data_IF_291141101669
#
_entry.id   IF_291141101669
#
_cell.length_a   1.000
_cell.length_b   1.000
_cell.length_c   1.000
_cell.angle_alpha   90.00
_cell.angle_beta   90.00
_cell.angle_gamma   90.00
#
_symmetry.space_group_name_H-M   'P 1'
#
loop_
_entity.id
_entity.type
_entity.pdbx_description
1 polymer ?
#
# COMPACT_ATOMS: atom_id res chain seq x y z
N UNK A 1 -18.50 -9.15 18.96
CA UNK A 1 -18.45 -8.64 17.77
C UNK A 1 -16.90 -8.59 17.34
N UNK A 2 -16.25 -9.28 18.24
CA UNK A 2 -14.63 -9.73 17.95
C UNK A 2 -13.72 -10.90 17.82
N UNK A 3 -14.62 -11.64 17.56
CA UNK A 3 -14.21 -12.86 17.27
C UNK A 3 -14.37 -13.24 15.66
N UNK A 4 -13.07 -13.48 15.00
CA UNK A 4 -12.83 -13.43 13.64
C UNK A 4 -13.73 -14.68 13.05
N UNK A 5 -14.29 -14.27 11.88
CA UNK A 5 -15.51 -15.09 10.99
C UNK A 5 -15.04 -15.67 10.16
N UNK A 6 -15.03 -16.91 9.80
CA UNK A 6 -14.13 -17.88 8.78
C UNK A 6 -14.39 -16.96 7.79
N UNK A 7 -14.29 -16.10 6.91
CA UNK A 7 -14.14 -15.27 5.91
C UNK A 7 -13.05 -14.28 6.14
N UNK A 8 -12.46 -14.18 7.51
CA UNK A 8 -11.20 -13.15 7.98
C UNK A 8 -11.63 -12.41 8.56
N UNK A 9 -12.75 -11.62 8.64
CA UNK A 9 -13.50 -10.80 8.82
C UNK A 9 -13.68 -10.56 10.27
N UNK A 10 -13.65 -9.44 11.09
CA UNK A 10 -13.66 -9.02 12.65
C UNK A 10 -14.24 -7.33 12.82
N UNK A 11 -14.98 -7.14 13.20
CA UNK A 11 -15.77 -6.09 14.02
C UNK A 11 -15.88 -5.32 13.06
N UNK A 12 -15.81 -4.15 12.41
CA UNK A 12 -15.87 -2.62 11.99
C UNK A 12 -15.47 -3.57 10.28
N UNK A 13 -14.74 -4.49 9.80
CA UNK A 13 -13.90 -4.53 8.62
C UNK A 13 -14.94 -5.73 8.10
N UNK A 14 -15.93 -5.92 7.27
CA UNK A 14 -16.72 -6.54 6.60
C UNK A 14 -16.46 -6.75 5.15
N UNK A 15 -16.66 -8.04 4.67
CA UNK A 15 -17.54 -8.50 3.44
C UNK A 15 -18.64 -8.43 3.12
N UNK A 16 -18.94 -8.59 1.85
CA UNK A 16 -20.43 -8.57 1.62
C UNK A 16 -21.23 -9.41 2.19
N UNK A 17 -20.64 -11.08 2.42
CA UNK A 17 -21.41 -12.11 2.61
C UNK A 17 -21.67 -12.14 4.42
N UNK A 18 -20.69 -11.13 4.84
CA UNK A 18 -21.05 -10.42 6.71
C UNK A 18 -21.99 -9.51 6.83
N UNK A 19 -21.82 -8.38 5.89
CA UNK A 19 -22.88 -7.87 6.05
C UNK A 19 -24.50 -7.93 5.80
N UNK A 20 -24.49 -8.85 4.41
CA UNK A 20 -26.02 -10.12 4.38
C UNK A 20 -26.18 -10.23 5.63
N UNK A 21 -25.40 -11.55 5.71
CA UNK A 21 -25.69 -12.88 7.06
C UNK A 21 -26.05 -12.07 8.60
N UNK A 22 -24.84 -10.88 8.79
CA UNK A 22 -25.40 -9.97 10.44
C UNK A 22 -25.81 -8.47 10.19
N UNK A 23 -26.46 -8.44 8.97
CA UNK A 23 -27.63 -7.26 9.09
C UNK A 23 -26.40 -5.81 8.92
N UNK A 24 -25.11 -5.68 8.72
CA UNK A 24 -24.31 -4.94 9.29
C UNK A 24 -24.03 -3.31 8.30
N UNK A 25 -24.23 -2.44 8.32
CA UNK A 25 -23.91 -1.50 7.46
C UNK A 25 -22.45 -0.61 7.71
N UNK A 26 -22.00 -0.95 6.48
CA UNK A 26 -20.56 -1.05 6.59
C UNK A 26 -20.53 0.99 6.23
N UNK A 27 -19.45 1.67 6.35
CA UNK A 27 -19.26 3.42 6.35
C UNK A 27 -19.42 3.25 4.60
N UNK A 28 -19.76 4.10 4.21
CA UNK A 28 -20.05 4.15 2.86
C UNK A 28 -18.60 5.73 3.08
N UNK A 29 -17.23 5.15 2.83
CA UNK A 29 -16.28 6.11 2.10
C UNK A 29 -16.54 6.73 1.08
N UNK A 30 -17.39 5.73 -0.05
CA UNK A 30 -17.39 6.54 -1.40
C UNK A 30 -17.89 7.68 -1.22
N UNK A 31 -19.07 7.71 -0.89
CA UNK A 31 -19.78 8.68 -0.95
C UNK A 31 -19.39 10.19 -0.04
N UNK A 32 -18.92 9.32 0.86
CA UNK A 32 -18.31 10.41 2.19
C UNK A 32 -17.08 10.87 1.45
N UNK A 33 -16.33 10.81 0.61
CA UNK A 33 -15.43 11.17 -0.21
C UNK A 33 -15.55 12.07 -1.48
N UNK A 34 -16.81 11.49 -2.13
CA UNK A 34 -17.64 12.44 -3.04
C UNK A 34 -17.77 13.92 -3.13
N UNK A 35 -18.17 13.77 -1.30
CA UNK A 35 -18.49 15.05 -1.05
C UNK A 35 -17.48 15.79 -0.82
N UNK A 36 -16.23 15.59 -0.97
CA UNK A 36 -14.99 16.42 -0.86
C UNK A 36 -14.30 16.68 -2.12
N UNK A 37 -13.80 17.78 -2.21
CA UNK A 37 -12.93 18.26 -3.37
C UNK A 37 -12.37 16.95 -3.94
N UNK A 38 -12.51 16.62 -4.91
CA UNK A 38 -11.60 15.42 -5.63
C UNK A 38 -10.53 15.96 -6.38
N UNK A 39 -9.35 15.25 -5.96
CA UNK A 39 -8.21 15.42 -7.47
C UNK A 39 -7.49 14.09 -7.53
N UNK A 40 -7.42 13.78 -8.91
CA UNK A 40 -6.27 12.64 -9.39
C UNK A 40 -4.99 13.32 -9.40
N UNK A 41 -4.13 12.42 -9.05
CA UNK A 41 -2.35 12.05 -9.31
C UNK A 41 -2.68 11.80 -10.52
N UNK A 42 -2.21 12.47 -11.73
CA UNK A 42 -1.22 11.90 -13.21
C UNK A 42 0.26 11.59 -12.47
N UNK A 43 0.81 10.70 -13.16
CA UNK A 43 1.88 10.22 -12.96
C UNK A 43 3.03 10.86 -14.20
N UNK A 44 2.09 10.86 -15.35
CA UNK A 44 3.25 11.54 -16.35
C UNK A 44 3.44 13.39 -16.13
N UNK A 45 2.60 13.73 -15.53
CA UNK A 45 2.67 15.32 -14.72
C UNK A 45 3.40 15.44 -13.68
N UNK A 46 3.35 14.35 -13.12
CA UNK A 46 3.32 14.53 -11.37
C UNK A 46 2.80 15.79 -10.71
N UNK A 47 1.68 15.25 -11.01
CA UNK A 47 0.63 16.85 -10.71
C UNK A 47 -0.72 16.21 -10.37
N UNK A 48 -1.62 16.66 -9.14
CA UNK A 48 -2.98 16.53 -9.19
C UNK A 48 -3.62 17.67 -10.01
N UNK A 49 -5.16 16.93 -10.54
CA UNK A 49 -5.73 17.76 -11.65
C UNK A 49 -6.87 17.63 -10.85
N UNK A 50 -8.18 18.55 -10.72
CA UNK A 50 -9.43 18.59 -10.08
C UNK A 50 -10.02 17.22 -11.07
N UNK A 51 -10.82 16.51 -10.05
CA UNK A 51 -11.70 15.28 -10.57
C UNK A 51 -11.43 14.21 -9.97
N UNK A 52 -12.61 13.34 -9.92
CA UNK A 52 -12.83 12.13 -9.33
C UNK A 52 -12.45 10.71 -9.67
N UNK A 53 -13.07 10.56 -11.16
CA UNK A 53 -12.26 9.27 -12.54
C UNK A 53 -11.23 9.54 -13.14
N UNK A 54 -10.34 8.59 -12.34
CA UNK A 54 -8.56 8.83 -12.83
C UNK A 54 -8.77 8.53 -14.36
N UNK A 55 -9.95 7.31 -15.31
CA UNK A 55 -9.50 7.49 -16.10
C UNK A 55 -9.89 8.35 -17.02
N UNK A 56 -10.70 9.15 -16.61
CA UNK A 56 -10.89 10.36 -17.49
C UNK A 56 -9.79 11.33 -17.86
N UNK A 57 -9.32 11.64 -16.24
CA UNK A 57 -8.09 12.26 -16.06
C UNK A 57 -6.77 11.64 -17.02
N UNK A 58 -6.68 10.71 -17.16
CA UNK A 58 -5.39 10.02 -17.85
C UNK A 58 -5.85 10.32 -19.26
N UNK A 59 -7.30 10.27 -19.95
CA UNK A 59 -7.89 10.38 -21.02
C UNK A 59 -7.72 12.21 -21.22
N UNK A 60 -7.89 12.58 -20.35
CA UNK A 60 -7.54 14.12 -20.59
C UNK A 60 -6.04 14.29 -20.73
N UNK A 61 -4.97 13.58 -20.24
CA UNK A 61 -3.61 13.75 -20.47
C UNK A 61 -3.18 13.32 -22.06
N UNK A 62 -3.89 12.28 -22.17
CA UNK A 62 -3.33 11.89 -23.52
C UNK A 62 -3.95 12.36 -24.73
N UNK A 63 -5.18 13.35 -24.66
CA UNK A 63 -5.79 14.25 -25.31
C UNK A 63 -5.52 14.83 -26.36
N UNK A 64 -3.96 15.50 -25.70
CA UNK A 64 -2.96 16.81 -26.67
C UNK A 64 -1.90 16.76 -26.10
N UNK A 65 -0.56 15.99 -26.66
CA UNK A 65 0.65 16.19 -26.24
C UNK A 65 0.99 17.45 -26.27
N UNK A 66 0.80 18.33 -26.71
CA UNK A 66 1.04 19.90 -27.00
C UNK A 66 0.80 20.58 -25.14
N UNK A 67 -0.34 19.79 -24.84
CA UNK A 67 -1.39 20.89 -23.95
C UNK A 67 -2.27 19.85 -23.36
N UNK A 68 -1.42 18.66 -22.79
CA UNK A 68 -1.97 17.79 -21.12
C UNK A 68 -3.08 18.04 -20.62
N UNK A 69 -4.52 18.11 -20.16
CA UNK A 69 -5.02 18.66 -19.62
C UNK A 69 -5.79 19.84 -19.90
N UNK A 70 -5.93 19.90 -21.36
CA UNK A 70 -5.98 21.56 -21.82
C UNK A 70 -5.20 22.39 -21.43
N UNK A 71 -3.95 22.13 -20.88
CA UNK A 71 -2.67 23.02 -20.41
C UNK A 71 -2.75 23.61 -19.28
N UNK A 72 -4.13 22.99 -18.46
CA UNK A 72 -3.65 23.46 -16.94
C UNK A 72 -2.20 23.15 -16.27
N UNK A 73 -1.84 23.93 -14.94
CA UNK A 73 -0.63 23.40 -14.42
C UNK A 73 -0.69 22.17 -13.68
N UNK A 74 -1.87 21.71 -12.82
CA UNK A 74 -1.89 21.75 -12.14
C UNK A 74 -1.41 21.76 -10.61
N UNK A 75 -2.21 21.01 -9.81
CA UNK A 75 -1.18 21.45 -8.47
C UNK A 75 -0.40 20.47 -8.24
N UNK A 76 0.75 20.91 -6.77
CA UNK A 76 1.61 19.93 -6.49
C UNK A 76 1.21 18.93 -5.72
N UNK A 77 2.11 17.68 -5.74
CA UNK A 77 1.32 16.35 -4.61
C UNK A 77 2.65 15.50 -4.56
N UNK A 78 3.57 16.26 -3.88
CA UNK A 78 4.92 15.13 -3.62
C UNK A 78 4.27 14.42 -2.94
N UNK A 79 5.45 12.99 -3.12
CA UNK A 79 5.88 11.63 -2.11
C UNK A 79 4.99 10.65 -2.83
N UNK A 80 4.44 11.25 -3.92
CA UNK A 80 4.26 9.38 -4.88
C UNK A 80 5.40 9.45 -6.36
N UNK A 81 5.42 8.14 -6.95
CA UNK A 81 6.18 7.55 -7.53
C UNK A 81 5.23 6.35 -8.63
N UNK A 82 5.56 6.70 -9.30
CA UNK A 82 4.73 5.44 -10.38
C UNK A 82 5.66 5.04 -11.42
N UNK A 83 5.84 3.93 -11.47
CA UNK A 83 6.71 3.53 -12.57
C UNK A 83 5.32 2.79 -13.63
N UNK A 84 5.23 3.06 -14.51
CA UNK A 84 3.66 2.85 -15.54
C UNK A 84 3.86 1.27 -15.95
N UNK A 85 5.17 1.21 -16.19
CA UNK A 85 5.95 0.15 -17.19
C UNK A 85 6.35 -0.68 -16.40
N UNK A 86 6.57 -1.16 -14.94
CA UNK A 86 7.30 -1.69 -14.23
C UNK A 86 7.62 -3.09 -14.64
N UNK A 87 6.50 -3.87 -14.79
CA UNK A 87 6.48 -5.49 -15.36
C UNK A 87 5.91 -5.82 -16.94
N UNK A 88 6.43 -6.50 -17.45
CA UNK A 88 6.23 -6.76 -18.89
C UNK A 88 4.77 -8.12 -18.29
N UNK A 89 4.67 -8.57 -19.17
CA UNK A 89 2.94 -9.38 -19.41
C UNK A 89 3.67 -10.67 -19.27
N UNK A 90 4.46 -10.86 -19.33
CA UNK A 90 5.36 -12.39 -19.22
C UNK A 90 5.49 -12.85 -17.94
N UNK A 91 6.00 -11.20 -17.16
CA UNK A 91 6.75 -11.70 -15.70
C UNK A 91 5.22 -11.33 -15.01
N UNK A 92 4.21 -10.83 -15.51
CA UNK A 92 2.62 -11.09 -14.41
C UNK A 92 2.14 -12.25 -14.76
N UNK A 93 2.31 -13.03 -15.56
CA UNK A 93 2.08 -14.12 -16.33
C UNK A 93 2.55 -15.29 -14.82
N UNK A 94 3.71 -15.45 -15.13
CA UNK A 94 4.53 -15.81 -14.70
C UNK A 94 4.96 -16.15 -12.86
N UNK A 95 4.25 -14.81 -12.17
CA UNK A 95 4.57 -14.65 -10.85
C UNK A 95 3.04 -14.90 -10.53
N UNK A 96 2.03 -14.59 -11.24
CA UNK A 96 0.55 -14.87 -10.41
C UNK A 96 0.09 -16.66 -10.74
N UNK A 97 0.70 -16.92 -11.74
CA UNK A 97 1.10 -18.50 -11.48
C UNK A 97 1.53 -19.36 -10.43
N UNK A 98 2.90 -18.54 -10.52
CA UNK A 98 3.59 -19.11 -9.17
C UNK A 98 2.44 -18.48 -7.52
N UNK A 99 2.39 -17.16 -7.25
CA UNK A 99 1.28 -17.12 -6.69
C UNK A 99 0.55 -17.88 -6.27
N UNK A 100 -0.40 -18.27 -7.10
CA UNK A 100 -1.59 -19.11 -7.16
C UNK A 100 -1.31 -20.15 -6.96
N UNK A 101 0.05 -20.94 -6.86
CA UNK A 101 1.02 -22.38 -5.92
C UNK A 101 0.55 -21.81 -4.47
N UNK A 102 0.91 -21.11 -4.07
CA UNK A 102 0.84 -20.53 -3.01
C UNK A 102 -0.21 -20.41 -1.90
N UNK A 103 -0.62 -21.51 -0.96
CA UNK A 103 -1.60 -21.15 -0.15
C UNK A 103 -1.86 -19.52 0.08
N UNK A 104 -3.24 -19.02 -0.17
CA UNK A 104 -3.75 -17.97 0.08
C UNK A 104 -4.13 -17.86 1.18
N UNK A 105 -4.12 -17.39 2.30
CA UNK A 105 -4.75 -17.17 4.17
C UNK A 105 -5.84 -16.36 3.67
N UNK A 106 -6.98 -16.59 4.47
CA UNK A 106 -8.50 -15.50 4.87
C UNK A 106 -7.93 -14.32 5.18
N UNK A 107 -8.08 -12.77 4.74
CA UNK A 107 -7.95 -12.10 4.97
C UNK A 107 -9.23 -10.92 4.97
N UNK A 108 -9.54 -9.80 6.48
CA UNK A 108 -10.50 -8.88 6.97
C UNK A 108 -10.84 -8.66 4.78
N UNK A 109 -12.13 -7.63 5.47
CA UNK A 109 -12.77 -6.98 4.35
C UNK A 109 -12.36 -7.66 2.72
N UNK A 110 -12.89 -9.06 2.79
CA UNK A 110 -13.27 -9.65 1.36
C UNK A 110 -11.68 -9.96 0.55
N UNK A 111 -10.58 -9.63 1.34
CA UNK A 111 -9.75 -10.27 0.76
C UNK A 111 -8.88 -11.44 0.64
N UNK A 112 -7.89 -12.18 0.37
CA UNK A 112 -6.91 -13.13 0.68
C UNK A 112 -5.79 -12.52 0.68
N UNK A 113 -4.76 -12.97 1.52
CA UNK A 113 -3.51 -12.72 2.07
C UNK A 113 -2.38 -13.67 1.51
N UNK A 114 -1.18 -13.62 1.61
CA UNK A 114 0.34 -14.06 1.43
C UNK A 114 1.20 -13.09 2.39
N UNK A 115 1.91 -13.33 3.59
CA UNK A 115 2.86 -12.72 4.22
C UNK A 115 3.75 -13.29 4.57
N UNK A 116 4.79 -12.76 3.65
CA UNK A 116 6.40 -13.25 4.19
C UNK A 116 6.90 -12.23 5.00
N UNK A 117 7.48 -11.90 6.25
CA UNK A 117 8.26 -11.08 6.76
C UNK A 117 8.15 -11.39 8.11
N UNK A 118 8.66 -10.97 9.13
CA UNK A 118 8.86 -11.03 10.61
C UNK A 118 7.38 -10.73 11.38
N UNK A 119 7.10 -11.59 12.34
CA UNK A 119 6.14 -10.85 12.96
C UNK A 119 5.83 -9.47 14.16
N UNK A 120 5.25 -9.24 14.10
CA UNK A 120 4.87 -7.96 14.84
C UNK A 120 3.76 -7.96 15.42
N UNK A 121 4.02 -7.60 16.61
CA UNK A 121 3.03 -7.31 17.92
C UNK A 121 2.59 -5.33 17.65
N UNK A 122 1.32 -5.18 16.66
CA UNK A 122 1.61 -3.79 15.97
C UNK A 122 0.62 -3.03 17.98
N UNK A 123 0.37 -3.28 18.71
CA UNK A 123 -0.33 -3.30 19.89
C UNK A 123 0.64 -2.48 21.00
N UNK A 124 1.56 -3.64 20.91
CA UNK A 124 2.64 -4.00 22.21
C UNK A 124 4.00 -3.05 21.48
N UNK A 125 3.96 -2.77 20.21
CA UNK A 125 5.05 -2.27 19.18
C UNK A 125 6.44 -3.37 19.20
N UNK A 126 6.20 -4.21 19.75
CA UNK A 126 7.09 -5.42 19.72
C UNK A 126 7.41 -6.15 17.72
N UNK A 127 9.00 -6.09 17.76
CA UNK A 127 9.04 -6.75 16.79
C UNK A 127 9.65 -8.72 16.98
N UNK A 128 9.66 -9.36 16.39
CA UNK A 128 9.71 -10.97 16.68
C UNK A 128 10.09 -11.61 15.16
N UNK A 129 11.41 -12.41 14.64
CA UNK A 129 11.67 -13.12 14.01
C UNK A 129 10.62 -14.05 13.29
N UNK A 130 9.76 -14.88 14.03
CA UNK A 130 8.87 -15.62 13.82
C UNK A 130 9.13 -17.02 12.92
N UNK A 131 8.18 -17.04 12.32
CA UNK A 131 8.74 -18.15 11.16
C UNK A 131 9.49 -17.99 9.84
N UNK A 132 9.73 -16.46 10.25
CA UNK A 132 10.07 -15.56 8.79
C UNK A 132 11.47 -16.66 8.16
N UNK A 133 11.53 -17.02 6.89
CA UNK A 133 12.81 -18.43 6.51
C UNK A 133 13.31 -17.25 4.78
N UNK A 134 12.96 -15.97 4.92
CA UNK A 134 12.99 -15.20 3.64
C UNK A 134 11.74 -15.28 2.44
N UNK A 135 12.00 -15.03 1.13
CA UNK A 135 10.92 -14.31 0.53
C UNK A 135 10.70 -15.99 -0.85
N UNK A 136 9.74 -15.92 -1.13
CA UNK A 136 9.45 -17.04 -2.34
C UNK A 136 10.20 -16.71 -3.37
N UNK A 137 11.26 -17.57 -4.28
CA UNK A 137 11.68 -17.11 -5.08
C UNK A 137 11.58 -16.82 -6.34
N UNK A 138 10.36 -16.90 -6.31
CA UNK A 138 9.45 -16.22 -7.81
C UNK A 138 9.29 -14.78 -7.76
N UNK A 139 9.02 -13.70 -6.49
CA UNK A 139 9.60 -12.98 -6.02
C UNK A 139 10.91 -11.78 -6.32
N UNK A 140 11.48 -13.02 -6.17
CA UNK A 140 12.90 -12.38 -6.23
C UNK A 140 13.38 -11.34 -7.41
N UNK A 141 13.09 -11.76 -8.63
CA UNK A 141 12.98 -10.78 -9.35
C UNK A 141 12.58 -9.39 -9.08
N UNK A 142 11.55 -9.20 -8.78
CA UNK A 142 10.68 -7.84 -8.29
C UNK A 142 11.52 -7.19 -7.54
N UNK A 143 12.04 -7.49 -6.37
CA UNK A 143 12.91 -6.99 -5.09
C UNK A 143 14.17 -6.86 -5.61
N UNK A 144 14.44 -6.99 -6.99
CA UNK A 144 16.29 -6.95 -7.43
C UNK A 144 15.73 -5.74 -8.64
N UNK A 145 14.76 -5.96 -9.21
CA UNK A 145 14.60 -4.84 -9.88
C UNK A 145 14.37 -3.05 -9.30
N UNK A 146 13.80 -2.93 -8.02
CA UNK A 146 13.95 -2.11 -6.93
C UNK A 146 15.36 -1.22 -7.26
N UNK A 147 16.11 -2.08 -7.39
CA UNK A 147 17.65 -1.18 -7.57
C UNK A 147 17.88 -0.40 -9.08
N UNK A 148 16.68 -0.40 -9.65
CA UNK A 148 17.09 0.50 -11.18
C UNK A 148 15.89 1.33 -10.80
N UNK A 149 15.44 1.55 -9.66
CA UNK A 149 14.55 2.72 -9.36
C UNK A 149 15.19 3.68 -8.57
N UNK A 150 15.70 4.91 -8.85
CA UNK A 150 16.43 5.89 -7.96
C UNK A 150 16.19 6.08 -6.63
N UNK A 151 14.85 6.20 -6.21
CA UNK A 151 13.78 6.46 -5.13
C UNK A 151 14.30 4.96 -4.43
N UNK A 152 13.91 4.03 -4.58
CA UNK A 152 14.56 2.73 -4.25
C UNK A 152 15.50 1.94 -3.97
N UNK A 153 16.74 2.62 -4.10
CA UNK A 153 17.98 2.34 -4.22
C UNK A 153 18.92 1.51 -3.30
N UNK A 154 18.50 2.17 -2.16
CA UNK A 154 18.89 1.70 -0.62
C UNK A 154 17.94 1.26 0.02
N UNK A 155 16.48 0.60 -0.63
CA UNK A 155 15.49 0.22 0.24
C UNK A 155 15.66 -1.61 0.02
N UNK A 156 15.85 -2.07 1.59
CA UNK A 156 15.95 -3.56 2.04
C UNK A 156 14.10 -3.92 2.03
N UNK A 157 13.38 -4.84 1.47
CA UNK A 157 12.48 -5.38 1.77
C UNK A 157 12.83 -6.29 3.23
N UNK A 158 12.09 -5.91 4.07
CA UNK A 158 11.41 -6.92 4.95
C UNK A 158 10.68 -7.39 5.39
N UNK A 159 9.28 -7.22 5.14
CA UNK A 159 7.83 -7.66 4.38
C UNK A 159 7.92 -7.78 2.61
N UNK A 160 7.14 -8.76 3.02
CA UNK A 160 6.47 -8.67 1.14
C UNK A 160 4.86 -9.18 1.82
N UNK A 161 4.00 -8.57 1.60
CA UNK A 161 2.49 -8.70 1.36
C UNK A 161 1.70 -8.87 0.50
N UNK A 162 1.44 -9.94 -0.01
CA UNK A 162 0.79 -10.32 -1.42
C UNK A 162 -0.59 -10.26 -1.10
N UNK A 163 -1.70 -9.70 -1.47
CA UNK A 163 -3.24 -9.03 -1.10
C UNK A 163 -3.83 -9.28 -2.28
N UNK A 164 -4.96 -10.08 -2.59
CA UNK A 164 -5.97 -10.50 -3.30
C UNK A 164 -7.12 -9.73 -3.19
N UNK A 165 -7.87 -8.82 -3.93
CA UNK A 165 -8.93 -8.41 -4.11
C UNK A 165 -9.96 -9.33 -4.75
N UNK A 166 -11.12 -9.81 -4.49
CA UNK A 166 -12.23 -10.27 -5.17
C UNK A 166 -13.33 -9.23 -5.28
N UNK A 167 -13.95 -8.38 -5.91
CA UNK A 167 -15.35 -7.89 -5.88
C UNK A 167 -16.74 -8.69 -5.37
N UNK A 168 -16.61 -9.95 -6.32
CA UNK A 168 -17.54 -10.52 -5.27
C UNK A 168 -17.85 -11.03 -3.92
N UNK A 169 -16.43 -10.64 -2.85
CA UNK A 169 -16.27 -10.54 -1.73
C UNK A 169 -16.90 -9.34 -1.18
N UNK A 170 -16.91 -8.09 -2.11
CA UNK A 170 -16.93 -6.60 -1.62
C UNK A 170 -15.40 -6.43 -1.11
N UNK A 171 -14.55 -7.02 -1.53
CA UNK A 171 -12.91 -6.24 -1.27
C UNK A 171 -12.46 -5.17 -1.46
N UNK A 172 -11.71 -4.76 -0.14
CA UNK A 172 -11.22 -3.33 -0.30
C UNK A 172 -10.52 -2.61 1.20
N UNK A 173 -9.86 -1.72 1.51
CA UNK A 173 -9.25 -1.91 2.90
C UNK A 173 -10.08 -0.05 2.99
N UNK A 174 -9.81 0.02 4.17
CA UNK A 174 -10.45 0.70 4.80
C UNK A 174 -9.57 1.99 5.01
N UNK A 175 -9.83 3.77 5.40
CA UNK A 175 -8.65 4.00 5.63
C UNK A 175 -7.55 3.55 6.65
N UNK A 176 -6.41 4.24 6.31
CA UNK A 176 -5.28 4.03 7.55
C UNK A 176 -3.94 4.57 6.96
N UNK A 177 -3.01 4.46 7.92
CA UNK A 177 -1.81 4.79 8.02
C UNK A 177 -0.63 3.49 8.16
N UNK A 178 0.17 2.87 7.58
CA UNK A 178 0.96 2.03 7.36
C UNK A 178 1.90 1.55 9.09
N UNK A 179 2.07 1.40 10.35
CA UNK A 179 2.40 1.42 11.80
C UNK A 179 4.04 2.10 11.52
N UNK A 180 3.82 3.29 12.07
CA UNK A 180 5.08 4.41 11.51
C UNK A 180 6.38 3.71 12.88
N UNK A 181 6.34 2.77 13.57
CA UNK A 181 7.14 2.24 14.68
C UNK A 181 8.20 1.64 13.85
N UNK A 182 7.80 0.51 12.73
CA UNK A 182 8.52 -0.40 12.20
C UNK A 182 8.40 -0.01 10.59
N UNK A 183 7.72 0.24 10.10
CA UNK A 183 7.59 0.07 8.59
C UNK A 183 8.17 1.71 7.96
N UNK A 184 9.20 1.70 7.59
CA UNK A 184 10.03 2.65 7.09
C UNK A 184 9.13 3.60 6.05
N UNK A 185 10.06 4.94 5.66
CA UNK A 185 9.10 5.95 4.85
C UNK A 185 8.46 5.25 3.67
N UNK A 186 9.29 4.02 2.81
CA UNK A 186 8.93 3.87 1.63
C UNK A 186 7.77 2.63 1.25
N UNK A 187 7.09 2.73 0.91
CA UNK A 187 5.77 2.25 0.90
C UNK A 187 5.29 1.72 -0.54
N UNK A 188 6.04 0.35 -0.84
CA UNK A 188 6.10 -0.07 -2.04
C UNK A 188 4.80 -1.18 -2.44
N UNK A 189 4.38 -0.54 -3.97
CA UNK A 189 2.90 -1.56 -3.72
C UNK A 189 3.38 -2.15 -5.93
N UNK A 190 3.04 -3.19 -6.02
CA UNK A 190 3.39 -3.76 -7.23
C UNK A 190 1.71 -4.09 -7.47
N UNK A 191 1.48 -3.48 -8.80
CA UNK A 191 0.05 -3.79 -9.26
C UNK A 191 0.11 -5.09 -10.31
N UNK A 192 -0.60 -5.72 -10.31
CA UNK A 192 -1.07 -6.85 -10.93
C UNK A 192 -2.57 -7.28 -11.29
N UNK A 193 -2.88 -7.86 -12.56
CA UNK A 193 -4.22 -9.02 -12.78
C UNK A 193 -5.07 -7.24 -13.24
N UNK A 194 -5.53 -6.56 -13.04
CA UNK A 194 -6.72 -5.51 -12.57
C UNK A 194 -6.04 -4.25 -12.15
N UNK A 195 -6.41 -2.78 -13.12
CA UNK A 195 -6.50 -1.88 -12.56
C UNK A 195 -7.64 -1.62 -11.52
N UNK A 196 -7.02 -0.19 -10.78
CA UNK A 196 -7.53 0.20 -9.82
C UNK A 196 -6.88 1.52 -8.87
N UNK A 197 -7.49 2.23 -7.34
CA UNK A 197 -7.42 3.16 -7.39
C UNK A 197 -6.91 3.35 -5.54
N UNK A 198 -5.76 4.08 -5.53
CA UNK A 198 -5.59 4.49 -4.08
C UNK A 198 -5.99 5.71 -3.60
N UNK A 199 -6.99 5.62 -2.98
CA UNK A 199 -7.61 6.96 -2.20
C UNK A 199 -7.22 7.22 -0.87
N UNK A 200 -6.60 8.52 -1.48
CA UNK A 200 -5.48 9.07 0.10
C UNK A 200 -6.61 10.42 0.57
N UNK A 201 -6.96 10.01 2.00
CA UNK A 201 -7.84 11.34 2.50
C UNK A 201 -6.59 11.60 3.56
N UNK A 202 -6.47 13.01 3.86
CA UNK A 202 -5.07 14.07 4.82
C UNK A 202 -6.00 13.19 6.69
N UNK A 203 -4.82 12.90 6.68
CA UNK A 203 -5.41 12.14 8.63
C UNK A 203 -5.36 12.90 9.13
N UNK A 204 -6.80 12.67 10.26
CA UNK A 204 -6.94 13.87 11.31
C UNK A 204 -6.91 12.90 11.89
N UNK A 205 -6.73 13.37 13.75
CA UNK A 205 -6.74 12.88 15.11
C UNK A 205 -7.86 12.42 15.29
N UNK A 206 -8.51 11.97 15.28
CA UNK A 206 -10.22 11.98 16.11
C UNK A 206 -9.80 11.68 17.37
N UNK A 207 -10.69 12.39 18.10
CA UNK A 207 -10.65 12.84 19.39
C UNK A 207 -9.58 12.69 20.23
N UNK A 208 -8.42 13.62 19.84
CA UNK A 208 -7.13 13.50 20.52
C UNK A 208 -6.69 12.40 20.64
N UNK A 209 -6.95 11.18 20.48
CA UNK A 209 -5.74 10.09 20.40
C UNK A 209 -5.03 9.75 19.32
N UNK A 210 -3.52 9.59 19.76
CA UNK A 210 -2.43 9.14 18.82
C UNK A 210 -2.96 7.47 18.21
N UNK A 211 -3.17 7.87 16.52
CA UNK A 211 -2.84 6.59 15.72
C UNK A 211 -2.12 6.36 15.06
N UNK A 212 -1.77 5.09 14.48
CA UNK A 212 -0.67 4.82 13.67
C UNK A 212 1.27 4.75 14.09
N UNK A 213 1.07 5.24 15.49
CA UNK A 213 2.22 5.40 15.89
C UNK A 213 3.18 6.65 15.49
N UNK A 214 2.41 7.87 14.91
CA UNK A 214 3.08 8.97 14.17
C UNK A 214 3.81 9.37 14.75
N UNK A 215 4.07 9.21 16.73
CA UNK A 215 5.08 10.00 17.66
C UNK A 215 6.58 9.29 17.28
N UNK A 216 6.69 8.49 16.89
CA UNK A 216 7.71 7.46 16.23
C UNK A 216 8.23 8.23 15.19
N UNK A 217 7.72 8.94 13.96
CA UNK A 217 8.42 10.00 12.73
C UNK A 217 9.10 10.78 13.63
N UNK A 218 9.03 11.43 14.57
CA UNK A 218 10.14 12.71 14.90
C UNK A 218 11.12 12.29 15.17
N UNK A 219 11.26 10.66 15.94
CA UNK A 219 12.67 10.36 16.12
C UNK A 219 13.86 9.99 14.48
N UNK A 220 13.41 10.28 13.94
CA UNK A 220 13.91 9.64 12.49
C UNK A 220 13.41 10.68 11.22
N UNK A 221 12.62 11.92 11.64
CA UNK A 221 12.16 13.08 10.86
C UNK A 221 13.27 13.63 10.08
N UNK A 222 15.09 13.67 10.57
CA UNK A 222 15.78 14.29 9.57
C UNK A 222 16.60 13.39 8.64
N UNK A 223 16.14 12.04 9.11
CA UNK A 223 16.61 11.06 8.25
C UNK A 223 15.05 10.59 7.01
N UNK A 224 14.35 11.07 6.65
CA UNK A 224 13.14 10.97 5.81
C UNK A 224 13.75 11.34 4.26
N UNK A 225 13.13 10.75 3.19
CA UNK A 225 13.37 11.50 1.99
C UNK A 225 12.74 12.28 1.43
N UNK A 226 11.39 12.00 2.13
CA UNK A 226 10.63 12.60 1.57
C UNK A 226 10.48 14.16 2.51
N UNK A 227 9.70 15.44 2.37
CA UNK A 227 9.23 16.20 3.15
C UNK A 227 8.00 15.89 3.95
N UNK A 228 7.86 16.30 4.88
CA UNK A 228 6.71 16.05 5.57
C UNK A 228 5.78 17.63 5.19
N UNK A 229 4.55 17.86 5.35
CA UNK A 229 4.27 19.34 4.89
C UNK A 229 4.04 20.05 6.32
N UNK A 230 4.13 21.07 6.47
CA UNK A 230 3.87 21.79 7.18
C UNK A 230 2.35 21.78 7.73
N UNK A 231 1.89 22.49 8.93
CA UNK A 231 0.81 22.22 9.00
C UNK A 231 -0.33 23.45 8.58
N UNK A 232 0.39 24.38 8.21
CA UNK A 232 -0.18 25.64 7.36
C UNK A 232 -1.00 24.85 5.75
N UNK A 233 0.63 24.39 5.00
CA UNK A 233 0.62 24.07 3.87
C UNK A 233 -0.40 22.86 3.82
N UNK A 234 -0.58 22.10 4.65
CA UNK A 234 -1.67 20.93 4.83
C UNK A 234 -2.99 21.40 5.19
N UNK A 235 -3.12 22.43 5.63
CA UNK A 235 -4.61 22.94 6.10
C UNK A 235 -5.21 23.39 4.43
N UNK A 236 -4.35 23.71 3.45
CA UNK A 236 -4.90 23.60 1.80
C UNK A 236 -5.25 22.28 1.08
N UNK A 237 -5.08 21.75 1.45
CA UNK A 237 -5.22 20.00 1.56
C UNK A 237 -6.91 19.56 3.01
N UNK A 238 -7.38 20.56 2.79
CA UNK A 238 -8.48 20.33 4.20
C UNK A 238 -9.53 20.04 3.26
N UNK A 239 -10.74 18.97 3.36
CA UNK A 239 -11.36 18.45 2.89
C UNK A 239 -10.94 18.27 1.38
N UNK A 240 -9.88 17.61 1.15
CA UNK A 240 -9.77 17.44 -0.48
C UNK A 240 -9.48 15.97 -0.26
N UNK A 241 -9.47 15.17 -1.57
CA UNK A 241 -9.43 13.39 -1.46
C UNK A 241 -8.60 13.85 -2.50
N UNK A 242 -7.30 12.94 -2.51
CA UNK A 242 -6.19 12.54 -4.01
C UNK A 242 -6.72 10.78 -4.16
N UNK A 243 -6.82 11.08 -5.39
CA UNK A 243 -7.43 9.66 -5.87
C UNK A 243 -6.25 9.56 -7.21
N UNK A 244 -5.36 8.49 -6.51
CA UNK A 244 -3.73 7.64 -7.34
C UNK A 244 -4.02 6.73 -8.03
N UNK A 245 -3.85 6.75 -9.30
CA UNK A 245 -4.24 5.57 -10.18
C UNK A 245 -3.25 4.31 -9.94
N UNK A 246 -3.50 3.24 -9.89
CA UNK A 246 -3.29 1.86 -9.34
C UNK A 246 -3.06 0.98 -10.99
N UNK A 247 -2.47 1.51 -12.21
CA UNK A 247 -2.56 0.59 -13.38
C UNK A 247 -2.00 -0.77 -13.20
N UNK A 248 -2.65 -2.11 -13.51
CA UNK A 248 -2.24 -3.36 -13.93
C UNK A 248 -0.46 -3.31 -14.24
N UNK A 249 0.52 -3.90 -13.73
CA UNK A 249 2.07 -3.98 -14.15
C UNK A 249 2.70 -2.82 -13.14
N UNK A 250 2.03 -1.72 -13.01
CA UNK A 250 2.69 -0.57 -12.52
C UNK A 250 3.25 -0.82 -10.87
N UNK A 251 4.79 -0.02 -10.79
CA UNK A 251 4.84 0.06 -9.48
C UNK A 251 4.58 1.55 -9.01
N UNK A 252 3.82 1.64 -7.82
CA UNK A 252 3.87 2.65 -6.78
C UNK A 252 4.55 2.61 -5.22
N UNK A 253 4.92 3.91 -5.32
CA UNK A 253 5.82 4.25 -3.72
C UNK A 253 5.18 5.33 -3.57
N UNK A 254 4.77 5.16 -2.26
CA UNK A 254 4.60 6.59 -0.90
C UNK A 254 5.35 6.61 -0.14
N UNK A 255 5.66 7.77 -0.31
CA UNK A 255 7.12 8.55 0.94
C UNK A 255 6.62 9.89 0.93
N UNK A 256 7.46 10.43 2.59
CA UNK A 256 7.38 11.74 2.86
C UNK A 256 5.94 12.32 3.06
N UNK A 257 5.03 13.07 2.83
CA UNK A 257 4.07 13.85 3.34
C UNK A 257 2.57 12.17 3.21
N UNK A 258 2.18 11.70 2.14
CA UNK A 258 1.46 11.02 1.70
C UNK A 258 1.97 9.74 2.37
N UNK A 259 2.78 8.99 2.74
CA UNK A 259 3.29 8.17 3.70
C UNK A 259 2.69 8.32 5.03
N UNK A 260 3.36 9.45 5.46
CA UNK A 260 2.52 9.96 7.08
C UNK A 260 1.26 10.88 7.79
N UNK A 261 0.74 11.85 6.77
CA UNK A 261 0.20 12.71 6.99
C UNK A 261 -1.15 12.44 6.02
N UNK A 262 -1.08 11.50 5.59
CA UNK A 262 -2.89 10.65 4.41
C UNK A 262 -3.00 9.60 5.10
N UNK A 263 -4.25 9.07 5.25
CA UNK A 263 -4.91 7.93 5.17
C UNK A 263 -4.73 7.28 3.82
N UNK A 264 -4.24 6.11 3.83
CA UNK A 264 -4.56 5.74 2.31
C UNK A 264 -5.82 4.61 2.44
N UNK A 265 -6.57 4.52 1.07
CA UNK A 265 -7.78 3.61 1.14
C UNK A 265 -7.76 2.95 0.27
N UNK A 266 -8.04 1.66 -0.46
CA UNK A 266 -8.50 0.86 -1.43
C UNK A 266 -10.41 0.68 -1.39
N UNK A 267 -10.91 1.60 -2.66
CA UNK A 267 -12.30 1.16 -1.96
C UNK A 267 -12.95 0.67 -2.65
N UNK A 268 -14.21 -0.26 -2.35
CA UNK A 268 -14.54 -1.44 -3.21
C UNK A 268 -15.37 -1.54 -4.55
N UNK A 269 -15.65 -0.49 -4.88
CA UNK A 269 -15.92 0.49 -5.86
C UNK A 269 -14.69 0.86 -7.03
N UNK A 270 -13.92 0.72 -6.45
CA UNK A 270 -12.23 0.33 -7.39
C UNK A 270 -11.91 -1.03 -7.98
N UNK A 271 -12.56 -1.85 -7.01
CA UNK A 271 -12.32 -3.36 -7.35
C UNK A 271 -13.83 -3.38 -8.36
N UNK A 272 -12.89 -3.55 -9.76
CA UNK A 272 -13.80 -3.95 -10.50
C UNK A 272 -13.77 -5.64 -11.15
N UNK A 273 -12.26 -5.99 -10.88
CA UNK A 273 -12.02 -7.74 -11.41
C UNK A 273 -11.45 -8.05 -10.19
N UNK A 274 -10.74 -9.35 -10.33
CA UNK A 274 -9.75 -10.03 -9.45
C UNK A 274 -8.62 -9.21 -9.60
N UNK A 275 -7.85 -8.46 -8.43
CA UNK A 275 -6.80 -7.80 -8.12
C UNK A 275 -6.02 -8.07 -7.39
N UNK A 276 -5.13 -8.58 -8.03
CA UNK A 276 -3.59 -8.70 -6.68
C UNK A 276 -2.97 -7.37 -6.63
N UNK A 277 -1.91 -7.40 -5.75
CA UNK A 277 -1.01 -6.59 -5.28
C UNK A 277 0.49 -6.93 -4.42
N UNK A 278 1.30 -6.86 -4.80
CA UNK A 278 2.51 -7.52 -3.48
C UNK A 278 2.94 -5.98 -3.40
N UNK A 279 2.59 -6.09 -1.98
CA UNK A 279 2.87 -4.61 -0.86
C UNK A 279 4.20 -5.00 0.05
N UNK A 280 5.50 -3.91 -0.28
CA UNK A 280 6.52 -4.55 0.15
C UNK A 280 6.92 -3.32 0.99
N UNK A 281 7.60 -3.72 2.51
CA UNK A 281 8.16 -2.61 3.66
C UNK A 281 9.77 -2.64 3.80
N UNK A 282 10.61 -1.68 4.28
CA UNK A 282 11.37 -1.54 4.76
C UNK A 282 11.23 -1.26 6.18
N UNK A 283 12.80 -1.58 7.19
CA UNK A 283 12.47 -0.82 8.37
C UNK A 283 12.27 0.36 8.30
N UNK A 284 11.95 0.99 9.55
CA UNK A 284 12.31 2.22 10.14
C UNK A 284 13.71 2.47 10.47
N UNK A 285 14.30 3.92 10.85
CA UNK A 285 15.84 4.06 10.99
C UNK A 285 16.18 3.49 12.39
N UNK A 286 15.64 3.22 13.43
CA UNK A 286 15.45 2.78 14.43
C UNK A 286 16.43 1.54 14.41
N UNK A 287 15.52 0.52 13.74
CA UNK A 287 15.85 -0.90 13.07
C UNK A 287 17.19 -0.92 12.42
N UNK A 288 17.61 -0.11 11.47
CA UNK A 288 19.40 0.19 10.71
C UNK A 288 20.27 -0.52 11.57
N UNK A 289 21.54 -0.36 11.12
CA UNK A 289 22.41 -0.96 11.64
C UNK A 289 22.95 -0.08 12.55
N UNK A 290 22.62 1.45 12.40
CA UNK A 290 22.79 2.57 13.22
C UNK A 290 22.05 3.30 14.06
N UNK A 291 20.75 2.19 13.95
CA UNK A 291 19.49 2.33 15.38
C UNK A 291 19.80 1.61 16.69
N UNK A 292 19.18 2.07 17.27
CA UNK A 292 18.65 2.01 18.76
C UNK A 292 17.87 -0.12 18.81
N UNK A 293 17.55 0.04 18.11
CA UNK A 293 17.15 -1.82 17.83
C UNK A 293 17.42 -2.77 16.68
N UNK A 294 18.82 -1.88 16.55
CA UNK A 294 19.29 -2.96 15.38
C UNK A 294 19.16 -4.24 15.79
N UNK A 295 19.81 -4.76 17.03
CA UNK A 295 19.83 -6.29 17.66
C UNK A 295 18.46 -6.91 17.73
N UNK A 296 17.48 -6.62 17.36
CA UNK A 296 16.25 -7.11 16.94
C UNK A 296 15.76 -7.44 16.08
N UNK A 297 16.57 -6.76 14.74
CA UNK A 297 16.07 -6.84 13.49
C UNK A 297 17.46 -7.51 12.13
N UNK A 298 18.63 -7.74 13.14
CA UNK A 298 19.34 -7.95 12.69
C UNK A 298 19.58 -9.35 11.69
N UNK A 299 18.93 -10.64 12.55
CA UNK A 299 18.68 -11.73 11.90
C UNK A 299 17.87 -11.68 11.10
N UNK A 300 16.57 -10.55 10.79
CA UNK A 300 15.75 -10.18 9.80
C UNK A 300 16.34 -9.86 8.55
N UNK A 301 17.19 -9.11 8.50
CA UNK A 301 17.82 -8.56 7.55
C UNK A 301 19.04 -9.71 6.80
N UNK A 302 19.44 -10.94 7.57
CA UNK A 302 19.87 -11.97 7.26
C UNK A 302 18.78 -12.84 6.42
N UNK A 303 17.71 -13.09 6.81
CA UNK A 303 16.46 -13.80 6.63
C UNK A 303 15.67 -13.16 4.89
N UNK A 304 15.87 -11.87 4.60
CA UNK A 304 14.89 -11.23 3.94
C UNK A 304 15.61 -11.62 2.55
N UNK A 305 16.97 -11.98 2.48
CA UNK A 305 18.51 -11.71 1.57
C UNK A 305 17.70 -13.14 1.52
N UNK A 306 17.25 -14.17 1.26
CA UNK A 306 17.38 -15.75 1.49
C UNK A 306 15.75 -15.92 0.72
N UNK A 307 16.23 -16.57 -0.49
CA UNK A 307 14.84 -16.87 -1.06
C UNK A 307 14.54 -18.46 -1.26
N UNK A 308 13.35 -18.55 -0.94
CA UNK A 308 12.79 -20.57 -1.40
C UNK A 308 12.30 -20.99 -2.32
N UNK A 309 12.77 -21.81 -2.84
CA UNK A 309 11.76 -22.81 -3.96
C UNK A 309 10.10 -23.32 -3.49
N UNK A 310 9.32 -22.64 -3.26
CA UNK A 310 7.68 -22.83 -2.89
C UNK A 310 7.23 -24.18 -3.53
N UNK A 311 7.69 -25.09 -4.81
CA UNK A 311 7.43 -26.15 -4.61
C UNK A 311 8.01 -27.44 -4.29
N UNK A 312 9.36 -26.98 -3.67
CA UNK A 312 9.95 -27.91 -2.48
C UNK A 312 9.58 -27.51 -1.09
N UNK A 313 8.94 -26.18 -0.75
CA UNK A 313 8.28 -26.38 0.30
C UNK A 313 6.85 -26.96 0.85
N UNK A 314 6.18 -26.78 -0.38
CA UNK A 314 4.87 -27.62 -0.50
C UNK A 314 4.57 -29.17 -0.28
N UNK A 315 5.89 -29.91 -0.45
CA UNK A 315 6.48 -30.92 -0.41
C UNK A 315 6.91 -31.56 1.26
N UNK A 316 6.78 -30.26 2.61
CA UNK A 316 7.08 -30.89 3.38
C UNK A 316 6.08 -30.38 4.25
N UNK A 317 5.04 -29.64 4.16
CA UNK A 317 3.85 -29.33 5.35
C UNK A 317 2.68 -30.08 4.75
#
# INVERSE_FOLDING_TARGET
MDHPRPCGCKGRRTCLSCEAEFGIVRSDFRSTFQNCESYVYCPLCNRIYPGWDVDQVMAEHSASPAAPHGGATGEEYGGVFIDLDFLSVEEETELMRTLDEIPWDVSQSGRRKQNFGPKTNFKKTRLKEGQFVGFPAATEFVQRRFESVPLLASFQTIEQCSLEYDPERGASIDPHIDDCWIWGERIVTVNLLSDSVLTMSLYRSADGKPKYNLQFVEQYRDRLLGQLTDEQSLACYENRIVRIPMPRRSLLVLYGSPRYQWEHSVLREDICDRRVCLAYREFTPMYLQDGSEFSQSEEIFKRAKLFWDHRKAALVS
#
